data_IF_225145429967
#
_entry.id   IF_225145429967
#
_cell.length_a   1.000
_cell.length_b   1.000
_cell.length_c   1.000
_cell.angle_alpha   90.00
_cell.angle_beta   90.00
_cell.angle_gamma   90.00
#
_symmetry.space_group_name_H-M   'P 1'
#
loop_
_entity.id
_entity.type
_entity.pdbx_description
1 polymer ?
#
# COMPACT_ATOMS: atom_id res chain seq x y z
N UNK A 1 -17.48 4.32 -12.01
CA UNK A 1 -17.84 4.89 -10.63
C UNK A 1 -17.57 3.24 -10.33
N UNK A 2 -17.94 2.32 -10.05
CA UNK A 2 -18.14 0.85 -9.64
C UNK A 2 -16.44 0.44 -9.73
N UNK A 3 -15.77 0.66 -10.68
CA UNK A 3 -14.00 0.31 -10.67
C UNK A 3 -13.75 1.27 -9.51
N UNK A 4 -13.78 2.29 -9.27
CA UNK A 4 -12.68 3.02 -8.10
C UNK A 4 -13.46 2.97 -6.85
N UNK A 5 -14.83 2.27 -6.32
CA UNK A 5 -14.99 1.67 -4.95
C UNK A 5 -14.25 0.27 -4.79
N UNK A 6 -13.51 -0.23 -5.55
CA UNK A 6 -12.89 -1.09 -5.37
C UNK A 6 -10.83 -1.10 -5.19
N UNK A 7 -10.38 0.14 -5.73
CA UNK A 7 -9.45 0.52 -5.54
C UNK A 7 -9.44 0.81 -4.03
N UNK A 8 -9.91 1.85 -3.22
CA UNK A 8 -9.58 2.63 -2.35
C UNK A 8 -9.70 1.74 -0.84
N UNK A 9 -10.23 0.43 -0.84
CA UNK A 9 -10.46 -0.15 0.11
C UNK A 9 -9.18 -0.15 0.83
N UNK A 10 -8.16 0.09 0.68
CA UNK A 10 -7.57 -0.81 1.88
C UNK A 10 -6.73 1.17 2.37
N UNK A 11 -7.10 2.03 1.61
CA UNK A 11 -6.91 3.45 2.49
C UNK A 11 -8.26 4.03 3.32
N UNK A 12 -9.58 3.40 3.05
CA UNK A 12 -10.45 3.14 3.79
C UNK A 12 -10.68 2.26 4.46
N UNK A 13 -9.90 1.61 4.44
CA UNK A 13 -9.88 0.30 5.70
C UNK A 13 -9.02 1.29 6.96
N UNK A 14 -8.14 1.75 6.67
CA UNK A 14 -6.76 2.17 7.07
C UNK A 14 -7.47 3.33 8.02
N UNK A 15 -8.24 3.58 7.38
CA UNK A 15 -8.97 5.68 8.12
C UNK A 15 -9.58 5.05 9.25
N UNK A 16 -10.78 3.51 8.67
CA UNK A 16 -11.73 3.27 9.62
C UNK A 16 -10.77 2.59 10.67
N UNK A 17 -9.51 2.10 10.62
CA UNK A 17 -9.09 1.26 11.55
C UNK A 17 -8.17 2.63 12.67
N UNK A 18 -7.78 3.67 12.00
CA UNK A 18 -7.87 4.88 13.06
C UNK A 18 -9.06 5.25 14.15
N UNK A 19 -9.84 5.60 13.11
CA UNK A 19 -10.95 5.93 13.81
C UNK A 19 -11.62 5.17 14.96
N UNK A 20 -11.86 3.80 14.69
CA UNK A 20 -11.83 3.01 15.68
C UNK A 20 -11.06 2.55 16.46
N UNK A 21 -9.89 2.29 16.87
CA UNK A 21 -9.08 1.74 17.61
C UNK A 21 -8.32 2.77 18.22
N UNK A 22 -8.24 4.18 17.68
CA UNK A 22 -7.40 5.70 18.55
C UNK A 22 -9.03 5.94 18.88
N UNK A 23 -9.61 6.90 17.63
CA UNK A 23 -10.67 7.82 17.61
C UNK A 23 -11.26 7.20 18.95
N UNK A 24 -12.03 6.51 18.88
CA UNK A 24 -13.31 6.25 19.43
C UNK A 24 -13.28 5.36 20.72
N UNK A 25 -11.80 4.56 20.61
CA UNK A 25 -11.29 3.88 21.69
C UNK A 25 -10.34 4.74 22.77
N UNK A 26 -10.85 6.24 21.97
CA UNK A 26 -10.58 7.12 23.49
C UNK A 26 -9.11 7.48 23.28
N UNK A 27 -8.13 7.56 22.50
CA UNK A 27 -6.74 8.06 23.03
C UNK A 27 -6.78 9.28 22.54
N UNK A 28 -6.26 9.95 24.14
CA UNK A 28 -6.01 11.51 24.51
C UNK A 28 -5.31 12.26 23.28
N UNK A 29 -5.39 12.36 22.14
CA UNK A 29 -5.09 13.42 21.12
C UNK A 29 -4.70 14.66 21.61
N UNK A 30 -5.87 15.48 22.35
CA UNK A 30 -5.18 17.07 22.73
C UNK A 30 -4.21 16.97 23.91
N UNK A 31 -4.45 15.82 24.47
CA UNK A 31 -3.46 15.97 25.58
C UNK A 31 -1.70 15.53 25.20
N UNK A 32 -1.80 14.35 24.56
CA UNK A 32 -0.49 13.95 24.14
C UNK A 32 0.14 15.07 22.64
N UNK A 33 -0.75 15.52 21.74
CA UNK A 33 -0.59 16.53 20.92
C UNK A 33 -0.79 18.11 21.02
N UNK A 34 -0.92 18.40 22.15
CA UNK A 34 -1.26 19.70 22.32
C UNK A 34 -0.29 21.05 21.74
N UNK A 35 0.76 20.55 21.51
CA UNK A 35 1.83 21.38 20.63
C UNK A 35 2.21 20.48 19.65
N UNK A 36 2.86 21.54 18.83
CA UNK A 36 2.94 21.17 17.58
C UNK A 36 4.23 20.19 18.09
N UNK A 37 4.79 19.25 17.10
CA UNK A 37 6.28 18.62 17.49
C UNK A 37 6.88 18.56 17.55
N UNK A 38 7.44 20.17 17.17
CA UNK A 38 9.21 20.84 16.92
C UNK A 38 8.83 21.81 18.35
N UNK A 39 8.14 21.81 19.11
CA UNK A 39 7.71 22.46 20.15
C UNK A 39 9.29 22.20 20.95
N UNK A 40 9.61 23.62 21.48
CA UNK A 40 10.80 23.35 22.83
C UNK A 40 10.56 22.90 23.94
N UNK A 41 9.37 22.99 24.40
CA UNK A 41 8.81 23.11 26.04
C UNK A 41 7.77 22.02 25.90
N UNK A 42 8.69 20.76 26.25
CA UNK A 42 7.79 19.66 26.43
C UNK A 42 6.82 19.34 27.68
N UNK A 43 5.79 19.18 27.40
CA UNK A 43 4.48 18.75 28.97
C UNK A 43 4.97 17.34 29.50
N UNK A 44 4.93 17.26 30.95
CA UNK A 44 4.99 15.83 31.42
C UNK A 44 4.42 14.74 30.45
N UNK A 45 2.86 15.37 29.94
CA UNK A 45 2.03 14.25 29.44
C UNK A 45 2.12 13.86 27.69
N UNK A 46 2.75 14.73 27.48
CA UNK A 46 3.02 14.49 25.96
C UNK A 46 4.03 13.28 25.42
N UNK A 47 3.43 12.29 24.82
CA UNK A 47 3.91 10.70 24.25
C UNK A 47 3.87 10.87 22.81
N UNK A 48 4.49 10.25 22.04
CA UNK A 48 4.48 10.15 20.64
C UNK A 48 3.65 8.87 20.27
N UNK A 49 2.53 8.00 20.83
CA UNK A 49 1.96 6.89 20.83
C UNK A 49 1.83 6.51 19.39
N UNK A 50 1.12 7.81 18.42
CA UNK A 50 0.40 7.82 17.77
C UNK A 50 1.43 7.68 16.53
N UNK A 51 2.39 8.51 17.04
CA UNK A 51 3.59 8.77 15.95
C UNK A 51 4.38 7.14 15.49
N UNK A 52 4.73 6.76 16.95
CA UNK A 52 5.10 5.08 16.63
C UNK A 52 4.30 4.24 16.37
N UNK A 53 3.17 4.35 16.16
CA UNK A 53 1.67 3.62 15.91
C UNK A 53 2.58 3.44 14.14
N UNK A 54 2.13 4.92 13.63
CA UNK A 54 2.59 5.62 12.12
C UNK A 54 3.98 5.17 11.65
N UNK A 55 4.70 5.44 12.64
CA UNK A 55 6.08 4.78 11.81
C UNK A 55 6.32 3.44 11.86
N UNK A 56 5.69 2.38 12.87
CA UNK A 56 5.61 0.85 12.75
C UNK A 56 5.25 0.67 11.16
N UNK A 57 3.96 1.50 10.99
CA UNK A 57 3.30 1.15 9.63
C UNK A 57 4.55 1.70 8.48
N UNK A 58 4.92 2.49 8.58
CA UNK A 58 6.12 2.95 7.36
C UNK A 58 6.81 2.11 7.24
N UNK A 59 7.55 0.99 8.59
CA UNK A 59 8.22 0.16 8.51
C UNK A 59 7.89 -0.75 7.70
N UNK A 60 6.68 -1.39 8.14
CA UNK A 60 6.04 -2.29 7.03
C UNK A 60 6.26 -2.29 5.56
N UNK A 61 5.22 -0.94 5.37
CA UNK A 61 5.77 -0.39 4.30
C UNK A 61 6.79 -0.74 3.49
N UNK A 62 8.28 0.13 3.87
CA UNK A 62 9.35 -0.40 3.35
C UNK A 62 9.66 -1.86 2.99
N UNK A 63 9.45 -2.14 3.92
CA UNK A 63 9.63 -4.08 3.47
C UNK A 63 8.58 -4.69 2.77
N UNK A 64 7.61 -4.12 1.93
CA UNK A 64 6.31 -4.39 1.63
C UNK A 64 6.06 -3.00 0.24
N UNK A 65 6.85 -2.93 -0.52
CA UNK A 65 6.42 -1.80 -1.13
C UNK A 65 5.21 -1.70 -1.85
N UNK A 66 5.01 -2.62 -2.59
CA UNK A 66 3.87 -3.48 -3.40
C UNK A 66 3.08 -3.54 -2.93
N UNK A 67 2.50 -3.92 -1.68
CA UNK A 67 1.64 -4.33 -1.05
C UNK A 67 0.04 -3.53 -0.18
N UNK A 68 0.60 -2.36 -0.22
CA UNK A 68 -0.18 -0.80 0.16
C UNK A 68 -0.34 -0.14 -0.74
N UNK A 69 -1.47 0.21 -0.36
CA UNK A 69 -2.40 0.92 -1.50
C UNK A 69 -1.93 2.77 -1.61
N UNK A 70 -2.34 2.78 -0.13
CA UNK A 70 -1.16 4.66 0.14
C UNK A 70 0.52 4.14 0.32
N UNK A 71 0.82 5.27 -0.24
CA UNK A 71 2.38 6.09 -0.23
C UNK A 71 2.85 6.88 1.46
N UNK A 72 4.25 7.00 1.33
CA UNK A 72 4.80 7.66 2.33
C UNK A 72 4.33 9.33 2.08
N UNK A 73 3.58 9.49 1.60
CA UNK A 73 2.61 11.17 1.87
C UNK A 73 1.38 10.82 2.22
N UNK A 74 0.36 9.85 2.55
CA UNK A 74 -0.38 9.63 3.44
C UNK A 74 0.49 9.99 4.51
N UNK A 75 0.94 9.10 5.35
CA UNK A 75 1.12 8.49 6.38
C UNK A 75 1.55 9.98 7.20
N UNK A 76 2.75 10.25 6.37
CA UNK A 76 3.31 11.83 6.80
C UNK A 76 1.73 12.85 7.24
N UNK A 77 1.25 12.93 6.34
CA UNK A 77 -0.24 13.75 6.17
C UNK A 77 -1.13 13.26 7.71
N UNK A 78 -1.20 12.06 8.05
CA UNK A 78 -1.98 11.54 9.13
C UNK A 78 -0.96 11.98 10.33
N UNK A 79 0.13 11.88 10.29
CA UNK A 79 0.98 12.79 11.94
C UNK A 79 1.02 13.97 11.96
N UNK A 80 1.21 14.86 10.43
CA UNK A 80 0.75 16.35 10.62
C UNK A 80 -0.65 16.54 11.15
N UNK A 81 -1.57 16.17 10.66
CA UNK A 81 -2.86 16.42 11.78
C UNK A 81 -3.39 15.53 12.64
N UNK A 82 -2.30 14.92 13.29
CA UNK A 82 -2.50 14.43 14.83
C UNK A 82 -2.16 15.56 15.54
N UNK A 83 -0.77 16.30 15.30
CA UNK A 83 -0.08 17.30 15.68
C UNK A 83 -0.81 18.79 15.31
N UNK A 84 -1.16 19.02 14.39
CA UNK A 84 -1.80 20.36 13.83
C UNK A 84 -2.98 19.94 13.03
N UNK A 85 -3.71 20.06 13.19
CA UNK A 85 -5.29 19.84 12.65
C UNK A 85 -5.58 20.79 12.61
N UNK A 86 -6.10 21.05 10.95
CA UNK A 86 -7.40 22.77 10.47
C UNK A 86 -9.10 21.41 10.70
N UNK A 87 -8.64 20.17 11.19
CA UNK A 87 -9.79 18.94 10.77
C UNK A 87 -10.35 18.85 12.01
N UNK A 88 -11.37 18.30 12.61
CA UNK A 88 -11.92 17.57 13.99
C UNK A 88 -11.98 16.37 14.05
N UNK A 89 -10.93 15.38 12.89
CA UNK A 89 -10.84 14.35 13.23
C UNK A 89 -10.21 13.68 14.24
N UNK A 90 -8.60 14.45 14.79
CA UNK A 90 -7.80 14.83 15.53
C UNK A 90 -8.16 14.96 16.74
N UNK A 91 -9.38 16.25 17.06
CA UNK A 91 -9.51 17.32 18.49
C UNK A 91 -10.13 16.23 19.32
N UNK A 92 -10.18 16.59 20.46
CA UNK A 92 -10.02 16.00 21.66
C UNK A 92 -9.76 14.98 22.24
N UNK A 93 -9.95 14.54 23.47
CA UNK A 93 -9.35 13.17 23.99
C UNK A 93 -10.30 12.04 24.32
N UNK A 94 -11.56 12.11 23.94
CA UNK A 94 -12.65 10.70 23.83
C UNK A 94 -13.39 11.45 23.36
N UNK A 95 -14.43 10.41 22.90
CA UNK A 95 -15.61 10.13 22.03
C UNK A 95 -16.40 11.45 22.77
N UNK A 96 -16.97 11.11 24.00
CA UNK A 96 -17.62 12.45 25.08
C UNK A 96 -17.28 13.24 24.82
N UNK A 97 -16.12 14.08 24.75
CA UNK A 97 -15.33 14.94 24.86
C UNK A 97 -16.06 15.47 22.90
N UNK A 98 -15.84 14.83 22.32
CA UNK A 98 -16.26 15.09 20.84
C UNK A 98 -17.68 15.91 20.95
N UNK A 99 -18.19 14.76 21.26
CA UNK A 99 -19.42 14.97 21.65
C UNK A 99 -20.11 16.41 21.89
N UNK A 100 -19.50 16.41 23.55
CA UNK A 100 -19.74 17.96 24.39
C UNK A 100 -19.23 18.99 23.11
N UNK A 101 -18.27 18.94 22.76
CA UNK A 101 -17.72 20.11 21.99
C UNK A 101 -18.37 20.41 20.62
N UNK A 102 -19.50 19.30 20.04
CA UNK A 102 -20.08 18.92 18.72
C UNK A 102 -19.33 19.11 17.61
N UNK A 103 -18.27 18.49 17.86
CA UNK A 103 -16.94 18.71 16.74
C UNK A 103 -17.37 18.26 15.18
N UNK A 104 -18.44 17.36 15.24
CA UNK A 104 -18.93 17.10 13.75
C UNK A 104 -20.20 18.01 13.12
N UNK A 105 -20.39 18.94 14.32
CA UNK A 105 -21.28 19.97 13.68
C UNK A 105 -20.40 21.17 13.06
N UNK A 106 -19.11 21.65 14.12
CA UNK A 106 -18.15 22.70 13.75
C UNK A 106 -17.08 22.63 13.11
N UNK A 107 -16.93 21.49 12.53
CA UNK A 107 -15.24 21.10 11.88
C UNK A 107 -15.51 19.88 10.73
N UNK A 108 -14.86 20.31 10.07
CA UNK A 108 -14.97 19.09 9.23
C UNK A 108 -14.25 18.04 8.99
N UNK A 109 -14.41 16.49 8.84
CA UNK A 109 -13.63 15.40 8.96
C UNK A 109 -12.26 15.03 7.58
N UNK A 110 -11.05 14.70 8.79
CA UNK A 110 -9.70 14.80 7.83
C UNK A 110 -10.18 13.50 6.33
N UNK A 111 -10.81 12.54 6.84
CA UNK A 111 -11.24 11.21 5.63
C UNK A 111 -12.14 11.99 4.56
N UNK A 112 -13.14 13.19 4.69
CA UNK A 112 -14.03 13.80 3.73
C UNK A 112 -13.05 14.88 2.98
N UNK A 113 -11.45 15.15 3.56
CA UNK A 113 -10.95 15.80 2.28
C UNK A 113 -9.83 14.69 1.58
N UNK A 114 -9.25 13.92 2.69
CA UNK A 114 -8.54 12.88 1.67
C UNK A 114 -9.31 12.28 0.99
N UNK A 115 -10.26 11.75 1.02
CA UNK A 115 -11.00 11.26 -0.14
C UNK A 115 -11.84 11.94 -1.59
N UNK A 116 -11.19 12.68 -1.40
CA UNK A 116 -11.43 13.67 -2.50
C UNK A 116 -10.68 13.22 -3.79
N UNK A 117 -10.92 12.99 -5.20
CA UNK A 117 -10.39 11.78 -6.33
C UNK A 117 -9.14 13.18 -6.69
N UNK A 118 -8.79 14.41 -6.31
CA UNK A 118 -7.56 14.98 -6.42
C UNK A 118 -6.72 14.63 -5.95
N UNK A 119 -6.83 14.48 -4.67
CA UNK A 119 -6.20 15.04 -3.08
C UNK A 119 -5.60 12.85 -3.28
N UNK A 120 -6.73 12.31 -3.10
CA UNK A 120 -6.26 10.87 -3.29
C UNK A 120 -5.27 10.27 -4.06
N UNK A 121 -5.74 10.58 -5.66
CA UNK A 121 -4.29 10.43 -6.60
C UNK A 121 -2.88 10.58 -5.79
N UNK A 122 -3.05 11.67 -5.53
CA UNK A 122 -1.63 12.04 -4.78
C UNK A 122 -0.99 10.93 -3.23
N UNK A 123 -2.16 10.67 -2.59
CA UNK A 123 -1.68 9.28 -1.86
C UNK A 123 -1.61 7.92 -2.30
N UNK A 124 -1.67 7.67 -3.65
CA UNK A 124 -1.91 6.31 -4.16
C UNK A 124 -0.42 6.21 -4.55
N UNK A 125 -0.31 4.81 -4.25
CA UNK A 125 1.37 3.63 -4.70
C UNK A 125 0.80 3.58 -5.94
N UNK A 126 1.96 3.96 -6.71
CA UNK A 126 1.75 3.45 -8.13
C UNK A 126 2.20 1.76 -8.09
N UNK A 127 2.97 1.11 -7.40
CA UNK A 127 3.55 -0.17 -7.67
C UNK A 127 2.40 -1.18 -6.60
N UNK A 128 1.01 -0.24 -6.29
CA UNK A 128 0.63 -0.92 -5.51
C UNK A 128 0.08 -2.60 -6.58
N UNK A 129 -0.19 -3.98 -5.91
CA UNK A 129 -0.61 -5.27 -6.74
C UNK A 129 -1.14 -6.11 -5.51
N UNK A 130 -2.70 -6.04 -5.71
CA UNK A 130 -3.09 -6.74 -4.48
C UNK A 130 -2.63 -7.87 -4.58
N UNK A 131 -2.13 -8.05 -2.75
CA UNK A 131 -1.08 -8.99 -2.42
C UNK A 131 -2.54 -10.22 -1.34
N UNK A 132 -3.14 -11.14 -1.52
CA UNK A 132 -3.86 -11.95 -0.79
C UNK A 132 -3.10 -12.60 0.80
N UNK A 133 -1.86 -12.79 0.49
CA UNK A 133 -1.31 -13.52 1.58
C UNK A 133 -0.55 -12.56 2.76
N UNK A 134 -0.93 -13.14 3.99
CA UNK A 134 -0.43 -12.59 5.02
C UNK A 134 0.74 -11.55 5.04
N UNK A 135 1.38 -10.66 5.90
CA UNK A 135 2.82 -10.19 5.69
C UNK A 135 3.16 -10.64 6.55
N UNK A 136 4.51 -10.90 6.81
CA UNK A 136 5.25 -10.96 7.90
C UNK A 136 6.52 -10.21 7.94
N UNK A 137 6.17 -9.20 8.69
CA UNK A 137 7.94 -8.05 8.64
C UNK A 137 8.54 -8.76 9.36
N UNK A 138 9.68 -8.64 9.18
CA UNK A 138 11.22 -8.54 9.75
C UNK A 138 10.97 -7.52 10.75
N UNK A 139 11.51 -8.17 11.97
CA UNK A 139 11.59 -7.18 13.26
C UNK A 139 12.80 -6.35 13.79
N UNK A 140 13.83 -7.64 12.92
CA UNK A 140 15.13 -7.79 13.14
C UNK A 140 15.76 -5.65 13.27
N UNK A 141 16.67 -5.60 13.96
CA UNK A 141 17.23 -4.27 14.13
C UNK A 141 17.54 -3.77 12.91
N UNK A 142 18.75 -4.41 12.50
CA UNK A 142 18.74 -4.00 10.97
C UNK A 142 18.44 -3.66 9.65
N UNK A 143 16.74 -4.69 9.86
CA UNK A 143 15.78 -4.42 8.84
C UNK A 143 15.04 -2.99 9.33
N UNK A 144 15.10 -2.64 10.22
CA UNK A 144 14.66 -1.12 10.58
C UNK A 144 15.34 0.25 10.41
N UNK A 145 15.08 1.07 9.38
CA UNK A 145 15.87 1.77 8.85
C UNK A 145 15.19 3.31 9.23
N UNK A 146 15.68 4.76 9.87
CA UNK A 146 15.31 5.78 10.37
C UNK A 146 14.15 6.14 8.93
N UNK A 147 13.17 6.78 9.95
CA UNK A 147 12.07 7.67 9.13
C UNK A 147 12.82 9.17 7.80
N UNK A 148 13.32 8.99 7.36
CA UNK A 148 14.40 10.17 7.05
C UNK A 148 13.71 11.28 6.54
N UNK A 149 12.21 11.29 5.90
CA UNK A 149 11.24 11.86 5.41
C UNK A 149 10.35 12.61 6.48
N UNK A 150 10.22 11.57 7.64
CA UNK A 150 9.71 12.85 9.04
C UNK A 150 10.95 13.01 9.79
N UNK A 151 12.22 11.88 10.29
CA UNK A 151 12.66 12.59 11.46
C UNK A 151 13.99 13.51 10.84
N UNK A 152 14.27 13.67 9.49
CA UNK A 152 15.65 14.39 8.90
C UNK A 152 14.93 15.33 8.35
N UNK A 153 13.45 15.67 7.98
CA UNK A 153 13.24 16.77 6.88
C UNK A 153 13.73 17.89 7.29
N UNK A 154 14.08 18.23 8.15
CA UNK A 154 14.76 19.95 8.47
C UNK A 154 16.29 20.05 8.10
N UNK A 155 17.26 18.21 7.90
CA UNK A 155 17.96 18.28 7.88
C UNK A 155 18.78 17.63 6.41
N UNK A 156 18.12 16.91 6.06
CA UNK A 156 18.33 16.19 4.83
C UNK A 156 17.24 16.64 3.82
N UNK A 157 18.07 17.40 2.39
CA UNK A 157 17.46 17.12 1.55
C UNK A 157 16.33 15.86 0.80
N UNK A 158 15.28 16.37 0.63
CA UNK A 158 14.20 15.43 0.62
C UNK A 158 14.16 14.99 -1.22
N UNK A 159 14.73 15.92 -1.68
CA UNK A 159 14.61 16.21 -3.55
C UNK A 159 14.42 14.89 -3.93
N UNK A 160 16.14 14.31 -3.87
CA UNK A 160 16.38 13.06 -4.65
C UNK A 160 15.36 11.90 -4.30
N UNK A 161 14.98 11.76 -2.91
CA UNK A 161 13.71 11.30 -2.58
C UNK A 161 12.64 11.34 -3.52
N UNK A 162 12.02 12.88 -3.81
CA UNK A 162 11.28 13.21 -4.85
C UNK A 162 11.18 12.75 -6.07
N UNK A 163 12.19 12.87 -6.83
CA UNK A 163 12.71 12.34 -8.18
C UNK A 163 12.64 11.08 -8.61
N UNK A 164 13.14 9.96 -6.95
CA UNK A 164 13.25 8.52 -7.41
C UNK A 164 11.73 8.50 -7.53
N UNK A 165 10.88 8.54 -6.65
CA UNK A 165 9.19 8.78 -6.99
C UNK A 165 8.41 9.17 -8.11
N UNK A 166 9.54 10.52 -8.80
CA UNK A 166 8.60 10.86 -10.00
C UNK A 166 9.29 9.98 -10.99
N UNK A 167 10.27 9.18 -11.30
CA UNK A 167 10.79 7.98 -12.10
C UNK A 167 10.16 6.92 -12.18
N UNK A 168 9.73 6.37 -10.82
CA UNK A 168 8.80 5.98 -10.99
C UNK A 168 7.60 5.49 -11.38
N UNK A 169 6.80 6.90 -11.47
CA UNK A 169 5.43 7.37 -12.10
C UNK A 169 5.55 7.06 -13.11
N UNK A 170 7.07 7.62 -13.77
CA UNK A 170 6.73 7.48 -15.34
C UNK A 170 7.19 6.37 -15.97
N UNK A 171 8.06 5.34 -15.33
CA UNK A 171 8.33 3.75 -15.57
C UNK A 171 6.83 3.18 -15.40
N UNK A 172 6.01 3.39 -14.33
CA UNK A 172 5.09 2.92 -14.37
C UNK A 172 4.07 3.25 -15.40
N UNK A 173 3.92 4.11 -15.79
CA UNK A 173 3.03 4.97 -16.56
C UNK A 173 3.17 4.22 -18.14
N UNK A 174 4.52 3.89 -18.19
CA UNK A 174 5.11 3.73 -19.44
C UNK A 174 5.08 2.21 -19.61
N UNK A 175 5.24 1.60 -18.59
CA UNK A 175 4.62 0.01 -18.25
C UNK A 175 3.64 -0.18 -18.92
N UNK A 176 2.45 0.41 -18.36
CA UNK A 176 1.41 0.30 -18.42
C UNK A 176 0.50 1.12 -20.05
N UNK A 177 1.18 1.70 -20.58
CA UNK A 177 1.16 1.74 -21.91
C UNK A 177 1.66 1.02 -23.03
N UNK A 178 2.92 0.47 -22.34
CA UNK A 178 3.23 -0.93 -23.43
C UNK A 178 2.68 -2.25 -23.28
N UNK A 179 1.89 -2.59 -21.67
CA UNK A 179 1.33 -3.78 -21.98
C UNK A 179 -0.16 -3.48 -22.87
N UNK A 180 -0.88 -2.14 -22.35
CA UNK A 180 -1.90 -1.79 -23.48
C UNK A 180 -1.57 -1.71 -25.18
N UNK A 181 -0.27 -1.47 -25.47
CA UNK A 181 0.18 -1.85 -26.80
C UNK A 181 0.07 -3.36 -26.74
N UNK A 182 1.26 -4.04 -26.46
CA UNK A 182 1.17 -5.38 -26.14
C UNK A 182 -0.11 -6.55 -25.93
N UNK A 183 -1.37 -5.79 -25.63
CA UNK A 183 -2.79 -6.73 -25.73
C UNK A 183 -3.52 -6.59 -27.07
N UNK A 184 -3.37 -5.12 -27.64
CA UNK A 184 -3.54 -4.69 -28.79
C UNK A 184 -3.17 -5.30 -29.86
N UNK A 185 -1.62 -5.60 -30.00
CA UNK A 185 -1.25 -6.52 -31.03
C UNK A 185 -1.34 -8.12 -30.77
N UNK A 186 -2.25 -8.37 -29.61
CA UNK A 186 -1.90 -9.94 -29.36
C UNK A 186 -3.54 -9.76 -29.97
N UNK A 187 -4.20 -9.11 -29.91
CA UNK A 187 -5.62 -9.40 -30.56
C UNK A 187 -6.10 -9.31 -31.79
N UNK A 188 -5.08 -8.57 -32.63
CA UNK A 188 -4.69 -8.52 -33.71
C UNK A 188 -3.68 -9.34 -34.34
N UNK A 189 -3.02 -10.11 -33.94
CA UNK A 189 -2.53 -11.41 -34.05
C UNK A 189 -3.37 -12.48 -33.99
N UNK A 190 -4.41 -12.97 -33.08
CA UNK A 190 -5.94 -14.02 -33.04
C UNK A 190 -6.64 -13.77 -33.91
N UNK A 191 -6.79 -12.13 -34.78
CA UNK A 191 -7.75 -12.13 -35.51
C UNK A 191 -6.89 -12.25 -36.78
N UNK A 192 -5.56 -12.35 -37.24
CA UNK A 192 -5.25 -12.74 -38.68
C UNK A 192 -5.05 -13.87 -38.83
N UNK A 193 -4.54 -14.77 -37.68
CA UNK A 193 -4.57 -16.12 -37.18
C UNK A 193 -5.44 -16.57 -37.77
N UNK A 194 -6.74 -16.00 -37.19
CA UNK A 194 -8.15 -17.22 -37.55
C UNK A 194 -8.66 -16.49 -39.12
N UNK A 195 -8.14 -15.50 -39.59
CA UNK A 195 -8.32 -15.22 -41.24
C UNK A 195 -7.65 -16.32 -42.31
N UNK A 196 -6.39 -16.27 -41.70
CA UNK A 196 -5.34 -17.11 -42.44
C UNK A 196 -6.01 -18.56 -42.28
N UNK A 197 -6.50 -19.18 -41.16
CA UNK A 197 -7.12 -20.48 -41.57
C UNK A 197 -8.23 -20.69 -42.14
N UNK A 198 -9.27 -19.62 -41.67
CA UNK A 198 -10.03 -19.66 -42.90
C UNK A 198 -9.85 -19.40 -44.41
N UNK A 199 -8.81 -19.32 -44.44
CA UNK A 199 -8.27 -18.62 -45.80
C UNK A 199 -7.35 -20.28 -46.61
N UNK A 200 -7.24 -20.95 -45.69
CA UNK A 200 -6.44 -22.09 -45.28
C UNK A 200 -4.76 -22.01 -46.05
N UNK A 201 -4.73 -20.84 -45.36
CA UNK A 201 -3.39 -20.61 -45.93
C UNK A 201 -2.35 -21.01 -44.43
N UNK A 202 -3.14 -21.46 -43.11
CA UNK A 202 -1.93 -22.31 -41.85
C UNK A 202 -3.25 -23.44 -41.14
N UNK A 203 -2.26 -24.42 -41.26
CA UNK A 203 -2.93 -25.46 -40.55
C UNK A 203 -3.56 -25.25 -38.98
N UNK A 204 -4.41 -25.12 -38.38
CA UNK A 204 -4.54 -25.62 -36.61
C UNK A 204 -3.63 -25.24 -35.95
N UNK A 205 -3.46 -24.66 -35.00
CA UNK A 205 -2.12 -24.92 -33.96
C UNK A 205 -2.37 -26.47 -33.38
N UNK A 206 -1.27 -27.41 -33.41
CA UNK A 206 -0.88 -28.74 -33.02
C UNK A 206 -1.57 -29.06 -31.69
N UNK A 207 -2.58 -29.17 -30.93
CA UNK A 207 -3.30 -29.79 -29.95
C UNK A 207 -1.86 -30.20 -29.06
N UNK A 208 -1.43 -29.79 -28.05
CA UNK A 208 -0.93 -29.98 -27.03
C UNK A 208 -1.26 -31.43 -26.98
N UNK A 209 -0.04 -32.12 -27.24
CA UNK A 209 -1.05 -33.84 -26.52
C UNK A 209 -0.61 -33.75 -25.48
N UNK A 210 -1.36 -34.18 -24.18
CA UNK A 210 -1.18 -34.65 -23.35
C UNK A 210 -0.46 -36.03 -22.81
N UNK A 211 0.38 -35.93 -22.85
CA UNK A 211 1.55 -36.89 -22.16
C UNK A 211 0.59 -37.92 -21.03
N UNK A 212 0.22 -39.04 -21.19
CA UNK A 212 -0.34 -39.78 -20.19
C UNK A 212 0.55 -39.66 -18.90
N UNK A 213 1.04 -39.18 -18.11
CA UNK A 213 2.13 -40.44 -16.29
C UNK A 213 1.77 -41.25 -16.52
N UNK A 214 2.43 -42.17 -16.92
CA UNK A 214 2.53 -43.60 -16.70
C UNK A 214 3.55 -43.94 -15.76
N UNK A 215 2.84 -44.20 -14.55
CA UNK A 215 3.16 -44.60 -13.31
C UNK A 215 2.58 -46.58 -13.57
N UNK A 216 3.41 -47.00 -13.63
CA UNK A 216 3.07 -48.62 -13.95
C UNK A 216 3.91 -49.39 -14.14
N UNK A 217 4.85 -49.52 -12.94
CA UNK A 217 5.25 -50.99 -12.85
C UNK A 217 6.35 -51.42 -13.85
N UNK A 218 7.51 -51.77 -13.46
CA UNK A 218 8.69 -53.18 -13.79
C UNK A 218 9.19 -53.17 -12.31
N UNK A 219 8.85 -54.02 -11.76
CA UNK A 219 9.93 -55.04 -10.73
C UNK A 219 10.49 -55.78 -12.03
N UNK A 220 11.35 -55.84 -12.05
CA UNK A 220 12.80 -57.08 -11.90
C UNK A 220 13.80 -56.60 -10.73
N UNK A 221 13.67 -58.32 -10.23
CA UNK A 221 14.89 -58.29 -9.14
C UNK A 221 16.54 -59.01 -9.93
N UNK A 222 17.37 -58.67 -9.87
CA UNK A 222 18.71 -59.07 -10.21
C UNK A 222 19.79 -58.44 -8.68
N UNK A 223 19.89 -59.83 -7.71
CA UNK A 223 20.67 -59.86 -6.62
C UNK A 223 22.03 -60.27 -7.53
N UNK A 224 23.08 -59.20 -6.64
CA UNK A 224 24.53 -60.08 -5.73
C UNK A 224 25.19 -59.04 -5.29
N UNK A 225 25.53 -59.83 -4.35
CA UNK A 225 26.69 -59.31 -3.06
C UNK A 225 28.06 -58.39 -4.14
N UNK A 226 28.42 -57.90 -3.31
CA UNK A 226 30.26 -58.43 -2.72
C UNK A 226 30.73 -57.36 -2.16
N UNK A 227 30.58 -57.04 -0.40
CA UNK A 227 31.88 -56.66 0.35
C UNK A 227 33.02 -55.78 -0.24
N UNK A 228 33.30 -55.10 0.37
CA UNK A 228 34.31 -54.62 1.48
C UNK A 228 33.65 -53.36 2.40
#
# INVERSE_FOLDING_TARGET
MHLLCLYNMWITRFEALIEREWIQAGHPFRTRCNKSAYAITKHRQESPVFLLFIDCVWQIWQQFPCSFEFNEKFLLTLFQHSYSSQFGTFLCNNERERIHCKVADRSVSLWSYLNRMEILQDFMNPMYEPNPAVIWPSVAPQSLTVWTGLYLRGVINQAPQDEAWKEIYKIREYDQELRSKVNKLRRQLASLEREAISHGVVSPPMQKVDVPSGDGMDNIAVTSNNNL
#
